data_IF_758461052189
#
_entry.id   IF_758461052189
#
_cell.length_a   1.000
_cell.length_b   1.000
_cell.length_c   1.000
_cell.angle_alpha   90.00
_cell.angle_beta   90.00
_cell.angle_gamma   90.00
#
_symmetry.space_group_name_H-M   'P 1'
#
loop_
_entity.id
_entity.type
_entity.pdbx_description
1 polymer ?
#
# COMPACT_ATOMS: atom_id res chain seq x y z
N UNK A 1 18.65 41.98 22.48
CA UNK A 1 18.21 40.22 23.77
C UNK A 1 17.35 39.45 21.98
N UNK A 2 18.11 38.90 21.24
CA UNK A 2 17.04 38.33 20.20
C UNK A 2 18.00 36.74 20.55
N UNK A 3 17.48 36.66 21.50
CA UNK A 3 17.65 35.11 22.08
C UNK A 3 17.31 34.03 21.76
N UNK A 4 17.52 32.64 22.16
CA UNK A 4 17.42 31.41 21.08
C UNK A 4 16.43 31.23 21.19
N UNK A 5 15.34 31.89 21.33
CA UNK A 5 13.79 32.02 20.65
C UNK A 5 13.78 32.25 19.13
N UNK A 6 14.77 33.11 18.79
CA UNK A 6 14.66 33.41 17.51
C UNK A 6 15.12 32.78 16.76
N UNK A 7 16.55 31.84 17.66
CA UNK A 7 16.83 30.93 16.55
C UNK A 7 16.13 29.64 16.29
N UNK A 8 14.90 29.35 17.58
CA UNK A 8 14.28 28.07 17.45
C UNK A 8 13.49 28.38 16.17
N UNK A 9 12.40 29.49 16.22
CA UNK A 9 11.44 29.92 15.80
C UNK A 9 11.97 29.84 14.30
N UNK A 10 13.22 30.25 13.73
CA UNK A 10 13.79 30.09 12.20
C UNK A 10 14.09 28.67 11.89
N UNK A 11 14.71 28.06 12.76
CA UNK A 11 14.85 26.44 12.59
C UNK A 11 13.34 25.84 11.87
N UNK A 12 12.36 26.30 13.23
CA UNK A 12 11.24 25.72 13.23
C UNK A 12 10.24 26.03 11.66
N UNK A 13 10.91 26.90 11.04
CA UNK A 13 9.86 27.63 10.03
C UNK A 13 10.44 27.19 8.62
N UNK A 14 11.88 27.10 8.32
CA UNK A 14 12.67 26.01 7.79
C UNK A 14 12.54 24.73 7.36
N UNK A 15 12.34 24.25 8.72
CA UNK A 15 11.56 22.67 8.76
C UNK A 15 10.25 22.59 8.25
N UNK A 16 9.70 23.79 8.38
CA UNK A 16 7.87 23.68 7.98
C UNK A 16 7.85 23.91 6.52
N UNK A 17 8.73 24.91 6.17
CA UNK A 17 8.79 25.49 4.86
C UNK A 17 9.43 24.18 3.97
N UNK A 18 10.10 23.00 4.55
CA UNK A 18 10.85 21.79 3.92
C UNK A 18 9.39 21.13 3.65
N UNK A 19 8.60 20.74 4.58
CA UNK A 19 7.93 19.98 4.95
C UNK A 19 6.49 20.14 3.79
N UNK A 20 6.08 21.68 3.96
CA UNK A 20 5.23 22.38 2.53
C UNK A 20 5.38 21.99 1.09
N UNK A 21 7.04 22.15 0.94
CA UNK A 21 7.34 21.77 -0.45
C UNK A 21 7.90 20.27 -0.97
N UNK A 22 7.81 19.36 0.18
CA UNK A 22 7.78 17.61 -0.02
C UNK A 22 6.10 17.40 -0.04
N UNK A 23 5.57 17.83 0.82
CA UNK A 23 4.11 17.59 0.79
C UNK A 23 3.31 17.87 -0.77
N UNK A 24 3.81 19.30 -1.41
CA UNK A 24 3.27 19.74 -2.34
C UNK A 24 3.82 18.89 -3.68
N UNK A 25 5.34 18.62 -3.45
CA UNK A 25 5.85 17.80 -4.61
C UNK A 25 5.06 16.47 -4.37
N UNK A 26 4.69 15.49 -3.82
CA UNK A 26 4.36 14.74 -3.09
C UNK A 26 2.77 14.52 -4.11
N UNK A 27 1.96 15.34 -3.43
CA UNK A 27 0.80 15.62 -4.15
C UNK A 27 0.67 15.92 -6.12
N UNK A 28 2.07 16.48 -6.02
CA UNK A 28 1.93 16.67 -7.92
C UNK A 28 2.51 15.31 -8.39
N UNK A 29 3.17 14.55 -7.82
CA UNK A 29 3.95 13.22 -8.38
C UNK A 29 2.90 12.53 -8.32
N UNK A 30 2.25 11.86 -7.39
CA UNK A 30 1.18 11.37 -7.49
C UNK A 30 -0.20 11.23 -7.95
N UNK A 31 -0.67 12.86 -8.29
CA UNK A 31 -2.06 12.94 -8.85
C UNK A 31 -2.46 12.41 -9.64
N UNK A 32 -1.61 11.95 -10.80
CA UNK A 32 -1.86 11.18 -11.99
C UNK A 32 -1.49 9.45 -11.36
N UNK A 33 -1.18 9.31 -10.51
CA UNK A 33 -1.10 7.41 -9.78
C UNK A 33 -2.05 7.27 -9.60
N UNK A 34 -3.37 6.25 -10.21
CA UNK A 34 -3.63 6.09 -9.59
C UNK A 34 -3.64 4.32 -8.63
N UNK A 35 -4.33 4.66 -8.00
CA UNK A 35 -4.25 3.12 -6.91
C UNK A 35 -4.15 1.77 -7.73
N UNK A 36 -3.83 0.99 -7.28
CA UNK A 36 -4.18 -0.83 -7.65
C UNK A 36 -3.88 -0.85 -9.07
N UNK A 37 -3.87 -1.92 -9.84
CA UNK A 37 -3.64 -2.18 -11.18
C UNK A 37 -4.00 -2.47 -12.25
N UNK A 38 -3.91 -2.09 -13.21
CA UNK A 38 -4.65 -2.12 -14.30
C UNK A 38 -5.42 -3.71 -14.97
N UNK A 39 -6.59 -4.00 -15.06
CA UNK A 39 -6.91 -5.08 -15.32
C UNK A 39 -5.91 -5.80 -16.69
N UNK A 40 -5.96 -7.07 -16.93
CA UNK A 40 -4.80 -7.91 -18.24
C UNK A 40 -5.02 -9.28 -18.00
N UNK A 41 -3.80 -10.09 -18.27
CA UNK A 41 -3.43 -11.51 -17.88
C UNK A 41 -2.00 -11.69 -17.18
N UNK A 42 -2.18 -12.43 -16.16
CA UNK A 42 -1.47 -12.85 -15.30
C UNK A 42 -1.66 -12.91 -13.68
N UNK A 43 -1.38 -12.45 -13.04
CA UNK A 43 -1.27 -12.37 -11.58
C UNK A 43 -1.00 -11.58 -11.53
N UNK A 44 -1.23 -10.89 -10.39
CA UNK A 44 -0.70 -10.08 -8.82
C UNK A 44 -0.12 -10.82 -7.77
N UNK A 45 1.25 -10.52 -7.12
CA UNK A 45 1.67 -11.53 -6.24
C UNK A 45 0.93 -10.11 -4.91
N UNK A 46 0.34 -10.42 -3.88
CA UNK A 46 0.16 -9.65 -2.51
C UNK A 46 0.65 -10.31 -1.65
N UNK A 47 1.65 -9.51 -0.79
CA UNK A 47 2.78 -9.73 0.18
C UNK A 47 1.96 -9.05 1.76
N UNK A 48 1.30 -9.95 2.30
CA UNK A 48 0.90 -9.12 3.31
C UNK A 48 1.95 -9.83 4.70
N UNK A 49 2.46 -8.79 4.93
CA UNK A 49 3.66 -8.72 6.12
C UNK A 49 3.29 -8.02 7.24
N UNK A 50 2.72 -8.95 8.15
CA UNK A 50 2.17 -8.55 9.72
C UNK A 50 3.61 -8.65 10.29
N UNK A 51 4.10 -7.24 11.06
CA UNK A 51 4.93 -7.53 12.12
C UNK A 51 4.38 -6.94 13.91
N UNK A 52 4.24 -6.97 14.96
CA UNK A 52 4.19 -7.02 15.70
C UNK A 52 4.78 -5.99 16.87
N UNK A 53 6.04 -5.86 16.51
CA UNK A 53 7.21 -5.73 17.28
C UNK A 53 7.67 -5.75 18.47
N UNK A 54 7.29 -6.98 18.88
CA UNK A 54 7.67 -7.80 20.03
C UNK A 54 8.25 -8.89 19.57
N UNK A 55 8.54 -9.90 20.66
CA UNK A 55 9.03 -10.64 20.79
C UNK A 55 7.86 -12.04 20.19
N UNK A 56 6.88 -11.82 19.80
CA UNK A 56 5.52 -12.86 19.50
C UNK A 56 6.21 -12.78 17.73
N UNK A 57 6.79 -12.65 17.24
CA UNK A 57 7.54 -12.99 15.55
C UNK A 57 6.63 -12.44 14.46
N UNK A 58 6.49 -12.68 13.33
CA UNK A 58 6.34 -11.85 12.22
C UNK A 58 5.54 -12.45 11.42
N UNK A 59 4.37 -12.33 10.67
CA UNK A 59 3.94 -13.45 9.81
C UNK A 59 3.98 -12.64 8.27
N UNK A 60 4.69 -13.75 7.57
CA UNK A 60 4.23 -12.98 6.22
C UNK A 60 3.54 -14.47 5.32
N UNK A 61 2.42 -13.60 4.49
CA UNK A 61 1.48 -14.34 3.73
C UNK A 61 1.79 -13.84 2.42
N UNK A 62 1.70 -14.32 1.22
CA UNK A 62 1.75 -14.52 -0.37
C UNK A 62 0.35 -15.09 -0.74
N UNK A 63 -0.06 -13.71 -1.60
CA UNK A 63 -1.50 -14.49 -2.06
C UNK A 63 -0.90 -14.25 -4.03
N UNK A 64 -1.21 -14.95 -4.57
CA UNK A 64 -2.11 -15.07 -6.13
C UNK A 64 -3.12 -14.88 -6.09
N UNK A 65 -3.13 -12.95 -7.14
CA UNK A 65 -4.47 -12.97 -7.50
C UNK A 65 -4.39 -12.71 -9.46
N UNK A 66 -5.35 -13.46 -10.25
CA UNK A 66 -6.04 -13.42 -11.45
C UNK A 66 -5.77 -11.49 -11.44
N UNK A 67 -5.19 -11.26 -12.79
CA UNK A 67 -5.60 -9.72 -13.39
C UNK A 67 -6.30 -10.18 -14.12
N UNK A 68 -6.91 -10.99 -14.59
CA UNK A 68 -7.98 -10.90 -15.30
C UNK A 68 -9.49 -11.52 -14.59
N UNK A 69 -10.60 -9.89 -14.60
CA UNK A 69 -11.77 -10.01 -13.84
C UNK A 69 -12.31 -11.63 -13.99
N UNK A 70 -12.30 -12.18 -15.22
CA UNK A 70 -13.16 -13.04 -14.89
C UNK A 70 -13.09 -14.23 -14.51
N UNK A 71 -11.25 -14.55 -14.74
CA UNK A 71 -11.01 -15.45 -13.78
C UNK A 71 -11.09 -14.79 -12.48
N UNK A 72 -10.80 -14.39 -11.75
CA UNK A 72 -10.76 -13.47 -10.30
C UNK A 72 -12.11 -14.36 -9.76
N UNK A 73 -13.02 -13.80 -10.57
CA UNK A 73 -14.55 -14.15 -10.14
C UNK A 73 -15.07 -15.34 -10.19
N UNK A 74 -14.17 -16.53 -11.29
CA UNK A 74 -14.33 -17.79 -11.24
C UNK A 74 -13.87 -18.47 -9.63
N UNK A 75 -12.89 -17.69 -9.26
CA UNK A 75 -12.59 -18.32 -7.54
C UNK A 75 -13.24 -18.00 -6.64
N UNK A 76 -14.53 -17.61 -6.85
CA UNK A 76 -15.49 -17.79 -6.27
C UNK A 76 -16.97 -18.77 -6.41
N UNK A 77 -16.68 -19.38 -7.50
CA UNK A 77 -17.69 -19.71 -7.84
C UNK A 77 -17.31 -21.56 -7.51
N UNK A 78 -18.39 -22.33 -6.74
CA UNK A 78 -18.64 -23.36 -6.31
C UNK A 78 -18.30 -24.68 -7.26
N UNK A 79 -17.16 -25.03 -7.25
CA UNK A 79 -17.30 -25.90 -7.80
C UNK A 79 -17.77 -27.03 -7.44
N UNK A 80 -19.16 -27.44 -8.44
CA UNK A 80 -19.80 -28.72 -8.64
C UNK A 80 -18.70 -29.97 -8.39
N UNK A 81 -18.87 -30.26 -6.92
CA UNK A 81 -18.33 -31.62 -7.35
C UNK A 81 -19.40 -32.51 -7.55
N UNK A 82 -19.52 -32.97 -8.49
CA UNK A 82 -20.17 -34.28 -9.20
C UNK A 82 -19.75 -35.14 -8.04
N UNK A 83 -20.46 -35.33 -6.78
CA UNK A 83 -20.46 -36.91 -6.41
C UNK A 83 -21.24 -37.74 -7.11
N UNK A 84 -20.23 -38.80 -8.01
CA UNK A 84 -20.49 -39.81 -8.38
C UNK A 84 -21.12 -41.32 -7.56
N UNK A 85 -21.93 -40.90 -7.40
CA UNK A 85 -22.61 -42.07 -6.70
C UNK A 85 -22.49 -43.23 -7.19
N UNK A 86 -21.61 -44.14 -6.26
CA UNK A 86 -21.58 -45.43 -6.27
C UNK A 86 -21.30 -45.62 -5.21
#
# INVERSE_FOLDING_TARGET
MTGPLTLSAAIGAVILAVLLVRAFYVLRVERDQRPGSLPGQGHHKLRSEYFSGGGGGGQASEYTVPKDPQAYALLFVPKTTDKKDK
#
